data_IF_252798495097
#
_entry.id   IF_252798495097
#
_cell.length_a   1.000
_cell.length_b   1.000
_cell.length_c   1.000
_cell.angle_alpha   90.00
_cell.angle_beta   90.00
_cell.angle_gamma   90.00
#
_symmetry.space_group_name_H-M   'P 1'
#
loop_
_entity.id
_entity.type
_entity.pdbx_description
1 polymer ?
#
# COMPACT_ATOMS: atom_id res chain seq x y z
N UNK A 1 -13.40 -34.11 -38.20
CA UNK A 1 -14.32 -33.88 -37.03
C UNK A 1 -14.00 -32.92 -36.26
N UNK A 2 -14.12 -31.57 -36.17
CA UNK A 2 -13.58 -30.24 -35.69
C UNK A 2 -13.57 -30.58 -33.89
N UNK A 3 -12.49 -30.70 -33.15
CA UNK A 3 -12.47 -31.08 -31.46
C UNK A 3 -13.12 -29.77 -31.07
N UNK A 4 -14.60 -30.22 -30.38
CA UNK A 4 -15.43 -29.01 -29.34
C UNK A 4 -14.13 -28.37 -28.44
N UNK A 5 -14.76 -27.06 -28.69
CA UNK A 5 -13.86 -25.89 -28.22
C UNK A 5 -14.55 -26.07 -26.69
N UNK A 6 -14.03 -26.67 -25.58
CA UNK A 6 -14.66 -26.36 -24.03
C UNK A 6 -15.04 -25.53 -24.08
N UNK A 7 -16.12 -24.51 -23.65
CA UNK A 7 -16.21 -23.41 -23.21
C UNK A 7 -15.78 -23.12 -22.07
N UNK A 8 -15.18 -22.09 -21.50
CA UNK A 8 -14.95 -21.87 -20.27
C UNK A 8 -15.98 -21.97 -18.63
N UNK A 9 -16.55 -22.85 -18.62
CA UNK A 9 -17.27 -22.75 -17.03
C UNK A 9 -16.96 -21.62 -16.35
N UNK A 10 -18.03 -20.35 -17.01
CA UNK A 10 -17.91 -19.22 -16.26
C UNK A 10 -18.32 -19.43 -14.85
N UNK A 11 -17.38 -19.93 -13.68
CA UNK A 11 -17.88 -19.67 -12.45
C UNK A 11 -17.91 -18.61 -11.61
N UNK A 12 -19.13 -17.60 -11.98
CA UNK A 12 -19.51 -16.71 -11.23
C UNK A 12 -19.90 -16.92 -9.97
N UNK A 13 -19.01 -16.92 -9.56
CA UNK A 13 -18.54 -16.93 -7.48
C UNK A 13 -19.23 -16.10 -7.10
N UNK A 14 -20.06 -15.77 -6.32
CA UNK A 14 -20.30 -14.12 -5.82
C UNK A 14 -19.29 -13.19 -5.24
N UNK A 15 -18.94 -12.30 -5.30
CA UNK A 15 -17.93 -11.27 -4.79
C UNK A 15 -18.36 -11.42 -3.77
N UNK A 16 -17.82 -12.12 -2.56
CA UNK A 16 -17.52 -11.79 -0.77
C UNK A 16 -17.32 -10.66 -0.87
N UNK A 17 -18.76 -10.13 -0.03
CA UNK A 17 -18.94 -8.90 0.51
C UNK A 17 -18.20 -7.98 1.62
N UNK A 18 -17.28 -9.23 2.09
CA UNK A 18 -16.20 -8.72 3.66
C UNK A 18 -15.88 -7.58 3.10
N UNK A 19 -15.09 -7.21 1.81
CA UNK A 19 -13.94 -5.87 1.63
C UNK A 19 -14.76 -4.53 1.85
N UNK A 20 -16.31 -4.78 1.84
CA UNK A 20 -16.59 -3.29 1.91
C UNK A 20 -16.48 -2.59 3.22
N UNK A 21 -16.96 -3.45 4.53
CA UNK A 21 -16.33 -2.57 5.65
C UNK A 21 -15.28 -2.32 6.16
N UNK A 22 -13.88 -3.00 5.68
CA UNK A 22 -12.76 -2.46 6.08
C UNK A 22 -12.58 -1.33 5.10
N UNK A 23 -13.04 -0.82 4.43
CA UNK A 23 -13.06 0.37 3.36
C UNK A 23 -13.74 1.36 4.14
N UNK A 24 -15.36 0.92 4.83
CA UNK A 24 -15.66 1.95 5.57
C UNK A 24 -14.86 2.37 6.83
N UNK A 25 -14.32 1.56 7.59
CA UNK A 25 -13.64 1.74 8.73
C UNK A 25 -12.25 2.58 8.35
N UNK A 26 -11.57 2.52 7.45
CA UNK A 26 -10.47 3.45 6.86
C UNK A 26 -11.17 4.74 6.23
N UNK A 27 -12.08 5.12 6.11
CA UNK A 27 -12.62 6.51 5.46
C UNK A 27 -13.23 7.05 6.73
N UNK A 28 -13.79 6.23 8.00
CA UNK A 28 -14.43 6.91 9.14
C UNK A 28 -13.07 7.20 9.65
N UNK A 29 -11.80 6.24 10.15
CA UNK A 29 -10.76 6.95 11.10
C UNK A 29 -9.93 7.92 10.03
N UNK A 30 -9.71 7.70 8.76
CA UNK A 30 -9.40 8.85 8.10
C UNK A 30 -10.07 10.66 8.31
N UNK A 31 -11.44 10.14 8.37
CA UNK A 31 -12.36 11.59 8.17
C UNK A 31 -12.13 12.11 9.48
N UNK A 32 -12.12 11.10 10.85
CA UNK A 32 -12.04 10.99 11.83
C UNK A 32 -10.51 11.96 12.21
N UNK A 33 -9.48 11.63 12.28
CA UNK A 33 -8.59 12.33 12.24
C UNK A 33 -7.95 13.45 11.58
N UNK A 34 -8.84 13.36 10.42
CA UNK A 34 -8.38 14.85 9.17
C UNK A 34 -9.51 15.83 10.01
N UNK A 35 -10.32 15.81 10.41
CA UNK A 35 -11.18 16.65 11.10
C UNK A 35 -10.68 17.50 12.22
N UNK A 36 -10.18 16.18 13.29
CA UNK A 36 -10.01 16.31 14.81
C UNK A 36 -8.87 17.73 14.10
N UNK A 37 -7.66 16.87 13.57
CA UNK A 37 -6.89 17.47 13.41
C UNK A 37 -6.89 18.99 12.80
N UNK A 38 -7.78 19.21 11.45
CA UNK A 38 -7.65 20.26 10.86
C UNK A 38 -8.74 21.38 11.63
N UNK A 39 -9.54 21.31 12.33
CA UNK A 39 -10.30 21.60 13.10
C UNK A 39 -10.42 22.28 14.55
N UNK A 40 -9.53 21.24 14.96
CA UNK A 40 -8.62 21.52 16.58
C UNK A 40 -7.35 21.81 16.41
N UNK A 41 -6.27 21.38 15.89
CA UNK A 41 -5.37 21.30 16.25
C UNK A 41 -4.44 22.53 15.52
N UNK A 42 -4.77 22.55 13.89
CA UNK A 42 -4.13 23.29 13.17
C UNK A 42 -5.01 24.81 13.19
N UNK A 43 -6.45 24.75 13.60
CA UNK A 43 -6.65 26.09 13.78
C UNK A 43 -6.11 26.61 14.78
N UNK A 44 -5.86 26.39 16.16
CA UNK A 44 -4.89 26.49 17.47
C UNK A 44 -3.67 27.16 16.86
N UNK A 45 -2.72 26.47 15.84
CA UNK A 45 -2.13 26.76 15.52
C UNK A 45 -1.82 27.88 14.17
N UNK A 46 -3.39 28.46 13.74
CA UNK A 46 -3.15 29.54 12.89
C UNK A 46 -3.74 30.98 13.74
N UNK A 47 -4.34 30.51 15.12
CA UNK A 47 -4.58 31.48 16.10
C UNK A 47 -4.44 30.83 17.11
N UNK A 48 -3.35 32.17 17.69
CA UNK A 48 -2.74 33.38 16.92
C UNK A 48 -1.78 32.67 16.08
N UNK A 49 -1.28 33.16 15.14
CA UNK A 49 -0.49 32.98 13.97
C UNK A 49 0.94 32.98 14.46
N UNK A 50 1.11 31.62 14.00
CA UNK A 50 2.46 31.23 14.27
C UNK A 50 3.57 30.83 13.07
N UNK A 51 4.76 31.27 13.50
CA UNK A 51 5.81 31.09 12.60
C UNK A 51 5.89 29.60 11.58
N UNK A 52 5.33 29.56 10.36
CA UNK A 52 5.47 28.12 9.95
C UNK A 52 4.42 27.58 10.01
N UNK A 53 3.03 28.16 10.19
CA UNK A 53 1.86 27.10 10.37
C UNK A 53 1.47 26.89 8.50
N UNK A 54 1.75 28.39 8.06
CA UNK A 54 0.98 27.60 6.50
C UNK A 54 2.02 27.07 5.93
N UNK A 55 3.20 27.03 6.27
CA UNK A 55 3.81 25.45 5.86
C UNK A 55 3.61 24.08 5.99
N UNK A 56 3.50 24.10 7.67
CA UNK A 56 3.25 22.67 8.10
C UNK A 56 1.79 22.33 7.18
N UNK A 57 0.83 23.29 7.18
CA UNK A 57 -0.51 23.03 6.83
C UNK A 57 0.02 22.66 5.17
N UNK A 58 0.39 23.54 4.16
CA UNK A 58 0.82 23.06 3.47
C UNK A 58 0.90 21.37 2.87
N UNK A 59 2.13 21.75 3.57
CA UNK A 59 2.83 20.15 3.29
C UNK A 59 1.98 18.78 4.21
N UNK A 60 1.60 18.92 5.35
CA UNK A 60 0.46 18.17 5.93
C UNK A 60 -1.09 18.18 4.54
N UNK A 61 -0.91 19.10 3.64
CA UNK A 61 -2.28 18.79 2.53
C UNK A 61 -1.64 18.29 1.34
N UNK A 62 -0.47 18.65 1.00
CA UNK A 62 0.55 17.50 -0.39
C UNK A 62 0.64 16.31 0.30
N UNK A 63 0.94 15.56 1.46
CA UNK A 63 1.07 14.24 1.66
C UNK A 63 -0.17 14.15 1.86
N UNK A 64 -1.23 14.32 2.39
CA UNK A 64 -2.49 13.65 2.34
C UNK A 64 -3.15 13.59 0.77
N UNK A 65 -2.86 14.83 -0.26
CA UNK A 65 -3.41 14.56 -1.34
C UNK A 65 -2.70 13.27 -1.96
N UNK A 66 -1.56 13.19 -2.00
CA UNK A 66 0.02 12.07 -2.19
C UNK A 66 -0.74 10.55 -1.84
N UNK A 67 -0.99 10.80 -0.10
CA UNK A 67 -1.47 9.26 0.22
C UNK A 67 -2.96 9.25 -0.01
N UNK A 68 -3.73 9.65 -0.11
CA UNK A 68 -5.49 9.49 -1.35
C UNK A 68 -4.69 9.35 -2.54
N UNK A 69 -4.24 9.54 -3.43
CA UNK A 69 -3.99 9.55 -4.48
C UNK A 69 -2.92 7.96 -4.44
N UNK A 70 -2.17 7.89 -3.72
CA UNK A 70 -1.77 6.26 -3.46
C UNK A 70 -2.71 5.51 -3.10
N UNK A 71 -3.26 5.86 -2.36
CA UNK A 71 -4.75 4.67 -1.88
C UNK A 71 -5.52 4.27 -2.91
N UNK A 72 -6.17 5.51 -4.05
CA UNK A 72 -6.68 5.31 -5.13
C UNK A 72 -6.11 4.13 -5.97
N UNK A 73 -4.46 4.71 -6.48
CA UNK A 73 -3.80 4.11 -7.39
C UNK A 73 -3.42 2.28 -6.86
N UNK A 74 -3.57 2.16 -5.80
CA UNK A 74 -3.23 0.62 -5.41
C UNK A 74 -4.70 0.20 -5.49
N UNK A 75 -5.70 0.72 -5.26
CA UNK A 75 -7.19 0.16 -5.24
C UNK A 75 -7.60 0.36 -7.09
N UNK A 76 -7.48 1.59 -7.59
CA UNK A 76 -7.61 1.55 -9.15
C UNK A 76 -6.72 1.89 -9.99
N UNK A 77 -5.39 1.08 -10.13
CA UNK A 77 -4.67 0.78 -11.02
C UNK A 77 -5.24 0.47 -12.25
N UNK A 78 -5.44 0.71 -13.46
CA UNK A 78 -6.28 0.75 -14.57
C UNK A 78 -4.82 0.76 -15.47
N UNK A 79 -5.11 -0.49 -16.57
CA UNK A 79 -4.29 -0.24 -17.76
C UNK A 79 -5.44 -0.75 -18.96
N UNK A 80 -6.40 -0.01 -19.01
CA UNK A 80 -7.59 0.59 -20.22
C UNK A 80 -8.63 -0.48 -19.71
N UNK A 81 -9.73 0.18 -19.67
CA UNK A 81 -11.38 -0.36 -19.80
C UNK A 81 -11.50 -0.93 -18.30
N UNK A 82 -12.86 -0.10 -18.27
CA UNK A 82 -13.66 0.14 -16.93
C UNK A 82 -13.98 -0.60 -16.10
N UNK A 83 -14.19 -0.58 -14.79
CA UNK A 83 -14.47 -1.13 -13.51
C UNK A 83 -13.55 -2.05 -13.24
N UNK A 84 -12.56 -1.76 -12.17
CA UNK A 84 -12.00 -2.57 -11.14
C UNK A 84 -10.11 -2.52 -11.42
N UNK A 85 -9.42 -2.61 -10.76
CA UNK A 85 -8.40 -3.02 -11.24
C UNK A 85 -7.42 -4.58 -10.94
N UNK A 86 -6.19 -4.30 -11.90
CA UNK A 86 -5.50 -5.27 -12.11
C UNK A 86 -4.24 -5.50 -11.30
N UNK A 87 -4.00 -6.13 -10.40
CA UNK A 87 -2.67 -6.07 -9.42
C UNK A 87 -1.63 -6.61 -10.07
N UNK A 88 -2.18 -7.71 -11.47
CA UNK A 88 -1.28 -8.54 -12.12
C UNK A 88 -2.36 -9.50 -12.20
N UNK A 89 -2.43 -9.78 -13.80
CA UNK A 89 -3.85 -11.20 -14.27
C UNK A 89 -2.56 -11.62 -15.44
N UNK A 90 -2.96 -13.11 -15.25
CA UNK A 90 -2.30 -14.26 -16.48
C UNK A 90 -2.45 -13.65 -17.40
N UNK A 91 -1.28 -13.42 -18.46
CA UNK A 91 -2.14 -13.59 -19.81
C UNK A 91 -3.14 -15.01 -20.51
N UNK A 92 -3.91 -14.05 -21.34
CA UNK A 92 -4.74 -15.04 -21.54
C UNK A 92 -4.52 -16.61 -22.44
N UNK A 93 -2.97 -16.76 -23.03
CA UNK A 93 -2.33 -17.79 -23.71
C UNK A 93 -1.18 -17.88 -22.98
N UNK A 94 -0.48 -17.85 -21.77
CA UNK A 94 0.53 -17.88 -20.88
C UNK A 94 0.41 -19.96 -20.93
N UNK A 95 2.04 -20.22 -21.34
CA UNK A 95 1.90 -21.60 -20.78
C UNK A 95 1.61 -22.57 -22.67
N UNK A 96 1.13 -21.62 -23.20
CA UNK A 96 0.47 -22.19 -25.03
C UNK A 96 1.19 -21.95 -25.97
N UNK A 97 2.10 -21.02 -25.52
CA UNK A 97 3.15 -20.97 -26.48
C UNK A 97 4.94 -21.29 -26.94
N UNK A 98 4.92 -21.36 -27.91
CA UNK A 98 6.89 -22.09 -27.96
C UNK A 98 7.60 -20.96 -27.54
N UNK A 99 8.73 -21.23 -26.17
CA UNK A 99 9.24 -21.00 -25.44
C UNK A 99 8.64 -20.22 -24.33
N UNK A 100 8.06 -20.82 -24.31
CA UNK A 100 7.36 -20.81 -22.57
C UNK A 100 7.91 -22.20 -21.77
N UNK A 101 8.91 -21.42 -20.77
CA UNK A 101 9.53 -22.92 -20.24
C UNK A 101 8.70 -23.84 -19.42
N UNK A 102 9.20 -25.27 -19.75
CA UNK A 102 8.25 -26.19 -19.66
C UNK A 102 8.35 -27.08 -18.06
N UNK A 103 9.43 -26.65 -17.82
CA UNK A 103 9.80 -27.39 -16.58
C UNK A 103 9.04 -27.39 -15.28
N UNK A 104 8.48 -26.47 -15.07
CA UNK A 104 7.99 -25.65 -13.78
C UNK A 104 6.44 -25.22 -13.84
N UNK A 105 5.71 -26.25 -14.61
CA UNK A 105 4.10 -25.36 -14.96
C UNK A 105 3.12 -25.64 -13.63
N UNK A 106 3.54 -24.90 -12.79
CA UNK A 106 2.15 -24.89 -11.46
C UNK A 106 0.55 -24.61 -12.24
N UNK A 107 -0.17 -25.12 -11.97
CA UNK A 107 -1.73 -24.77 -12.47
C UNK A 107 -2.65 -23.97 -11.53
N UNK A 108 -3.60 -23.84 -12.20
CA UNK A 108 -4.82 -22.99 -11.36
C UNK A 108 -6.37 -23.67 -11.61
N UNK A 109 -6.46 -24.85 -11.14
CA UNK A 109 -7.92 -25.32 -11.55
C UNK A 109 -8.85 -24.35 -11.40
N UNK A 110 -9.19 -23.57 -10.59
CA UNK A 110 -10.05 -22.51 -10.55
C UNK A 110 -10.22 -21.34 -11.40
N UNK A 111 -9.05 -20.99 -12.13
CA UNK A 111 -8.80 -19.79 -12.79
C UNK A 111 -8.58 -20.65 -14.32
N UNK A 112 -8.54 -21.59 -14.46
CA UNK A 112 -8.32 -22.68 -15.65
C UNK A 112 -6.94 -22.04 -16.45
N UNK A 113 -6.21 -21.79 -15.91
CA UNK A 113 -4.83 -20.83 -16.28
C UNK A 113 -3.66 -21.26 -16.13
N UNK A 114 -2.63 -21.80 -16.64
CA UNK A 114 -1.31 -22.15 -16.08
C UNK A 114 -0.43 -21.02 -15.27
N UNK A 115 0.09 -21.18 -14.21
CA UNK A 115 0.60 -19.89 -13.45
C UNK A 115 1.85 -19.69 -14.01
N UNK A 116 1.81 -18.04 -14.16
CA UNK A 116 3.63 -17.75 -14.57
C UNK A 116 3.92 -17.73 -12.81
N UNK A 117 5.79 -18.06 -13.07
CA UNK A 117 6.18 -17.69 -12.12
C UNK A 117 5.99 -16.75 -11.03
N UNK A 118 6.13 -16.93 -9.53
CA UNK A 118 6.02 -15.65 -8.44
C UNK A 118 4.01 -15.53 -8.60
N UNK A 119 3.31 -16.07 -9.39
CA UNK A 119 1.52 -15.79 -9.32
C UNK A 119 1.03 -16.98 -8.66
N UNK A 120 0.11 -16.39 -7.75
CA UNK A 120 -0.77 -17.36 -7.11
C UNK A 120 -2.64 -16.93 -6.76
N UNK A 121 -3.31 -17.74 -6.97
CA UNK A 121 -4.40 -17.38 -6.80
C UNK A 121 -4.92 -17.03 -5.41
N UNK A 122 -6.12 -16.00 -5.44
CA UNK A 122 -6.35 -15.30 -4.27
C UNK A 122 -8.16 -15.69 -4.20
N UNK A 123 -8.26 -16.28 -3.47
CA UNK A 123 -9.56 -16.46 -3.46
C UNK A 123 -10.66 -15.82 -2.63
N UNK A 124 -10.24 -14.32 -2.17
CA UNK A 124 -11.10 -13.67 -2.04
C UNK A 124 -11.23 -12.61 -3.23
N UNK A 125 -9.84 -12.80 -4.50
CA UNK A 125 -10.26 -11.88 -5.62
C UNK A 125 -10.47 -12.66 -6.75
N UNK A 126 -10.72 -13.79 -6.17
CA UNK A 126 -11.25 -15.16 -7.74
C UNK A 126 -10.35 -14.74 -8.40
N UNK A 127 -9.13 -14.65 -8.61
CA UNK A 127 -8.27 -14.68 -9.28
C UNK A 127 -6.54 -14.71 -9.38
N UNK A 128 -5.28 -15.44 -10.22
CA UNK A 128 -4.68 -15.69 -10.12
C UNK A 128 -3.86 -14.20 -10.14
N UNK A 129 -3.40 -13.40 -9.36
CA UNK A 129 -2.63 -12.50 -9.07
C UNK A 129 -0.70 -12.34 -9.91
N UNK A 130 -0.44 -12.23 -10.56
CA UNK A 130 1.38 -11.44 -11.06
C UNK A 130 1.92 -11.22 -9.41
N UNK A 131 2.98 -12.10 -9.29
CA UNK A 131 4.05 -12.00 -8.42
C UNK A 131 2.83 -11.39 -6.87
N UNK A 132 2.07 -12.44 -6.69
CA UNK A 132 0.95 -11.67 -5.65
C UNK A 132 1.97 -11.69 -4.11
N UNK A 133 1.31 -10.53 -3.70
CA UNK A 133 1.87 -10.63 -1.97
C UNK A 133 1.34 -10.72 -1.52
N UNK A 134 -0.18 -10.09 -0.58
CA UNK A 134 -0.91 -10.81 -0.01
C UNK A 134 -2.34 -9.99 -1.04
N UNK A 135 -3.56 -10.45 0.05
CA UNK A 135 -4.82 -9.47 -0.24
C UNK A 135 -4.75 -8.95 0.93
N UNK A 136 -5.07 -7.49 0.46
CA UNK A 136 -5.13 -6.72 1.66
C UNK A 136 -6.81 -5.98 1.94
N UNK A 137 -7.60 -6.25 3.12
CA UNK A 137 -8.55 -6.11 3.23
C UNK A 137 -8.79 -4.22 3.18
N UNK A 138 -7.87 -3.80 3.71
CA UNK A 138 -7.84 -2.31 4.04
C UNK A 138 -7.80 -1.22 2.60
N UNK A 139 -7.25 -2.26 1.69
CA UNK A 139 -7.82 -1.66 0.39
C UNK A 139 -8.61 -2.21 -0.28
N UNK A 140 -8.84 -3.17 0.14
CA UNK A 140 -10.14 -4.18 -0.73
C UNK A 140 -9.44 -4.71 -2.24
N UNK A 141 -8.35 -5.22 -1.93
CA UNK A 141 -7.35 -5.47 -3.35
C UNK A 141 -6.22 -6.42 -2.95
N UNK A 142 -5.60 -6.77 -3.81
CA UNK A 142 -4.66 -7.84 -3.70
C UNK A 142 -3.51 -6.77 -4.11
N UNK A 143 -2.11 -6.79 -3.54
CA UNK A 143 -1.17 -6.24 -3.88
C UNK A 143 -0.74 -7.26 -4.61
N UNK A 144 0.02 -6.68 -5.78
CA UNK A 144 0.71 -7.88 -7.03
C UNK A 144 2.04 -7.01 -7.37
N UNK A 145 2.37 -7.19 -8.62
CA UNK A 145 2.93 -6.73 -9.23
C UNK A 145 3.36 -5.56 -10.06
N UNK A 146 1.78 -5.17 -10.12
CA UNK A 146 1.43 -3.71 -11.44
C UNK A 146 1.21 -2.74 -9.83
N UNK A 147 0.99 -2.79 -8.48
CA UNK A 147 0.44 -2.28 -7.54
C UNK A 147 1.16 -1.91 -6.39
N UNK A 148 2.31 -3.35 -6.19
CA UNK A 148 2.70 -3.46 -5.27
C UNK A 148 3.78 -1.89 -4.80
N UNK A 149 4.26 -1.16 -5.83
CA UNK A 149 4.88 0.30 -5.45
C UNK A 149 4.11 1.40 -5.21
N UNK A 150 2.15 1.33 -5.46
CA UNK A 150 1.58 1.78 -4.83
C UNK A 150 1.24 1.93 -2.90
N UNK A 151 1.46 0.42 -3.48
CA UNK A 151 1.01 -0.25 -1.66
C UNK A 151 2.24 0.85 -1.01
N UNK A 152 3.68 0.53 -1.33
CA UNK A 152 4.55 1.43 -0.21
C UNK A 152 4.10 3.00 -0.27
N UNK A 153 4.27 3.58 -1.76
CA UNK A 153 4.00 5.08 -1.53
C UNK A 153 2.88 5.15 -0.38
N UNK A 154 1.47 4.50 -0.40
CA UNK A 154 0.49 4.73 0.42
C UNK A 154 1.08 4.47 2.14
N UNK A 155 1.70 3.34 2.61
CA UNK A 155 2.65 3.46 3.39
C UNK A 155 3.37 4.53 4.11
N UNK A 156 4.35 5.36 3.00
CA UNK A 156 4.89 6.30 3.11
C UNK A 156 4.48 7.20 3.73
N UNK A 157 3.90 7.94 2.89
CA UNK A 157 2.72 9.11 2.60
C UNK A 157 1.88 8.98 3.94
N UNK A 158 1.59 8.12 4.56
CA UNK A 158 0.25 7.58 5.54
C UNK A 158 1.11 8.10 6.62
N UNK A 159 3.00 7.24 7.00
CA UNK A 159 3.18 7.75 8.23
C UNK A 159 4.02 8.98 8.43
N UNK A 160 3.96 9.56 7.10
CA UNK A 160 4.66 11.16 7.02
C UNK A 160 3.20 12.18 7.70
N UNK A 161 2.13 11.63 7.04
CA UNK A 161 0.76 12.44 7.47
C UNK A 161 0.38 12.27 9.43
N UNK A 162 0.74 11.40 9.78
CA UNK A 162 0.70 10.66 11.14
C UNK A 162 1.81 11.06 11.92
N UNK A 163 2.85 11.22 11.47
CA UNK A 163 3.66 11.94 12.31
C UNK A 163 3.63 13.35 12.39
N UNK A 164 3.18 14.53 11.40
CA UNK A 164 2.79 15.53 11.50
C UNK A 164 1.57 16.17 12.12
N UNK A 165 0.56 14.70 12.21
CA UNK A 165 -0.27 15.10 13.41
C UNK A 165 0.03 14.88 14.45
N UNK A 166 0.90 13.68 14.84
CA UNK A 166 1.29 13.04 16.10
C UNK A 166 2.12 14.40 16.89
N UNK A 167 3.08 15.10 16.44
CA UNK A 167 3.75 16.07 16.49
C UNK A 167 2.99 17.22 16.98
N UNK A 168 2.21 17.51 15.75
CA UNK A 168 1.57 18.95 16.40
C UNK A 168 0.32 18.42 17.35
N UNK A 169 -0.26 17.49 17.75
CA UNK A 169 -1.73 17.33 18.60
C UNK A 169 -0.56 17.34 19.68
N UNK A 170 0.69 16.46 20.15
CA UNK A 170 1.24 16.74 21.16
C UNK A 170 1.41 17.86 21.14
N UNK A 171 2.11 18.77 20.72
CA UNK A 171 2.50 20.24 21.07
C UNK A 171 1.18 21.13 21.33
N UNK A 172 0.16 21.22 21.11
CA UNK A 172 -1.43 21.59 21.04
C UNK A 172 -1.67 20.76 22.42
N UNK A 173 -1.49 19.72 22.69
CA UNK A 173 -2.37 19.15 24.20
C UNK A 173 -1.31 19.52 25.43
N UNK A 174 0.15 19.52 24.86
CA UNK A 174 1.19 19.73 26.42
C UNK A 174 1.44 20.62 26.05
N UNK A 175 2.22 21.47 25.30
CA UNK A 175 2.85 22.90 25.26
C UNK A 175 2.08 24.09 25.43
N UNK A 176 1.14 24.02 24.47
CA UNK A 176 0.25 25.26 24.36
C UNK A 176 -0.72 24.90 25.64
N UNK A 177 -1.05 24.29 26.40
CA UNK A 177 -1.74 23.89 27.22
C UNK A 177 -0.90 24.47 28.50
N UNK A 178 0.03 23.73 28.58
CA UNK A 178 0.84 24.08 30.04
C UNK A 178 1.43 25.59 29.90
N UNK A 179 1.35 26.17 28.56
CA UNK A 179 2.10 28.09 28.55
C UNK A 179 0.92 28.08 28.79
N UNK A 180 -0.71 28.15 28.38
CA UNK A 180 -1.55 28.79 29.09
C UNK A 180 -1.88 28.84 30.29
N UNK A 181 -1.83 27.49 31.37
CA UNK A 181 -1.38 27.41 32.86
C UNK A 181 -0.66 28.42 32.99
N UNK A 182 0.88 28.61 32.79
CA UNK A 182 1.73 29.41 33.37
C UNK A 182 0.48 31.30 33.22
N UNK A 183 0.64 31.45 31.84
CA UNK A 183 0.10 32.83 31.39
C UNK A 183 -1.12 33.42 32.27
N UNK A 184 -2.33 32.46 32.49
CA UNK A 184 -3.37 32.91 33.06
C UNK A 184 -3.57 32.19 34.08
N UNK A 185 -2.94 31.64 34.40
CA UNK A 185 -3.18 31.09 35.87
C UNK A 185 -4.38 29.48 35.56
N UNK A 186 -5.07 29.02 36.91
CA UNK A 186 -6.30 28.61 36.70
C UNK A 186 -7.46 29.04 36.46
N UNK A 187 -8.15 28.30 35.58
CA UNK A 187 -9.27 29.05 34.98
C UNK A 187 -10.08 28.05 34.48
N UNK A 188 -11.24 27.60 35.42
CA UNK A 188 -12.41 26.53 35.08
C UNK A 188 -12.07 26.73 33.13
N UNK A 189 -11.77 25.99 32.34
CA UNK A 189 -11.93 25.39 31.14
C UNK A 189 -13.55 25.18 30.49
N UNK A 190 -14.16 26.03 29.77
CA UNK A 190 -15.87 25.86 29.32
C UNK A 190 -15.74 24.30 29.05
N UNK A 191 -16.81 23.95 28.97
CA UNK A 191 -17.37 22.16 28.61
C UNK A 191 -16.61 21.93 27.41
N UNK A 192 -16.62 22.95 25.90
CA UNK A 192 -16.15 23.08 24.45
C UNK A 192 -14.97 22.71 24.98
N UNK A 193 -14.23 23.79 25.65
CA UNK A 193 -12.74 23.34 25.05
C UNK A 193 -12.05 22.29 26.08
N UNK A 194 -12.54 21.46 26.77
CA UNK A 194 -12.38 20.05 27.41
C UNK A 194 -13.18 19.26 26.90
N UNK A 195 -14.44 19.37 25.39
CA UNK A 195 -14.44 18.00 24.37
C UNK A 195 -12.93 18.42 23.49
N UNK A 196 -12.61 19.39 23.29
CA UNK A 196 -11.45 19.63 22.17
C UNK A 196 -10.00 18.84 22.59
N UNK A 197 -10.06 19.05 23.82
CA UNK A 197 -9.05 18.53 24.81
C UNK A 197 -9.09 16.89 24.39
N UNK A 198 -10.52 16.41 24.84
CA UNK A 198 -10.77 15.45 24.79
C UNK A 198 -10.44 14.09 23.27
N UNK A 199 -11.06 15.13 22.31
CA UNK A 199 -10.66 14.51 21.25
C UNK A 199 -9.74 14.64 20.56
N UNK A 200 -8.90 15.86 20.98
CA UNK A 200 -7.39 15.35 20.09
C UNK A 200 -6.65 15.15 21.14
N UNK A 201 -6.68 14.50 22.03
CA UNK A 201 -6.30 13.00 23.30
C UNK A 201 -6.91 11.62 22.39
N UNK A 202 -7.98 11.71 21.41
CA UNK A 202 -8.53 10.41 21.06
C UNK A 202 -7.77 10.31 19.50
N UNK A 203 -7.32 11.41 19.08
CA UNK A 203 -6.78 11.67 17.77
C UNK A 203 -5.12 10.90 17.57
N UNK A 204 -4.62 11.79 18.92
CA UNK A 204 -3.29 10.83 19.55
C UNK A 204 -3.13 10.16 19.41
N UNK A 205 -3.77 9.44 20.62
CA UNK A 205 -3.78 8.09 20.60
C UNK A 205 -3.87 7.17 19.88
N UNK A 206 -5.55 7.53 18.89
CA UNK A 206 -5.26 6.47 17.42
C UNK A 206 -4.22 6.93 16.17
N UNK A 207 -3.67 8.01 16.76
CA UNK A 207 -2.25 8.74 15.87
C UNK A 207 -0.99 7.49 16.05
N UNK A 208 -0.89 7.24 17.86
CA UNK A 208 0.15 6.42 17.95
C UNK A 208 0.33 4.75 17.76
N UNK A 209 -1.24 4.50 17.79
CA UNK A 209 -1.68 2.89 17.76
C UNK A 209 -1.51 2.84 15.78
N UNK A 210 -1.71 3.91 15.09
CA UNK A 210 -1.62 3.42 13.50
C UNK A 210 -0.17 3.38 13.57
N UNK A 211 0.73 5.05 14.09
CA UNK A 211 2.43 4.64 13.72
C UNK A 211 2.80 3.44 14.36
N UNK A 212 2.83 3.10 15.77
CA UNK A 212 3.49 1.64 15.86
C UNK A 212 2.84 0.21 15.29
N UNK A 213 2.01 0.35 14.69
CA UNK A 213 1.32 -0.51 13.81
C UNK A 213 2.08 -0.30 12.43
N UNK A 214 2.15 0.59 11.98
CA UNK A 214 2.26 1.03 10.25
C UNK A 214 4.04 0.71 10.38
N UNK A 215 5.00 1.43 11.00
CA UNK A 215 6.43 1.17 10.92
C UNK A 215 6.99 0.11 11.19
N UNK A 216 6.49 -0.73 11.92
CA UNK A 216 7.22 -2.06 11.43
C UNK A 216 6.93 -2.77 10.54
N UNK A 217 5.28 -2.18 10.16
CA UNK A 217 5.25 -3.28 8.74
C UNK A 217 5.17 -2.69 7.25
N UNK A 218 5.73 -1.36 7.22
CA UNK A 218 6.84 -0.56 6.33
C UNK A 218 8.03 -1.10 6.49
N UNK A 219 8.59 -1.09 7.59
CA UNK A 219 9.70 -1.72 7.35
C UNK A 219 10.35 -3.13 6.91
N UNK A 220 9.26 -4.31 7.35
CA UNK A 220 9.09 -5.47 6.59
C UNK A 220 8.96 -5.61 5.05
N UNK A 221 7.87 -4.47 4.60
CA UNK A 221 7.80 -4.66 3.01
C UNK A 221 9.05 -4.21 2.67
N UNK A 222 9.79 -3.08 3.05
CA UNK A 222 10.78 -2.62 2.48
C UNK A 222 12.44 -3.71 2.50
N UNK A 223 12.56 -4.72 3.76
CA UNK A 223 13.07 -5.67 3.33
C UNK A 223 13.26 -6.72 2.58
N UNK A 224 11.54 -7.23 2.58
CA UNK A 224 11.12 -8.04 0.85
C UNK A 224 11.63 -7.12 -0.08
N UNK A 225 11.19 -5.97 -0.12
CA UNK A 225 11.51 -5.42 -1.07
C UNK A 225 13.57 -5.65 -1.63
N UNK A 226 14.31 -5.28 -0.48
CA UNK A 226 15.44 -5.62 -0.85
C UNK A 226 16.19 -6.91 -0.60
N UNK A 227 15.19 -8.15 -0.68
CA UNK A 227 15.76 -9.30 -0.99
C UNK A 227 14.98 -10.07 -2.25
N UNK A 228 13.98 -9.33 -3.05
CA UNK A 228 13.44 -9.68 -3.98
C UNK A 228 12.07 -10.37 -3.38
N UNK A 229 11.74 -10.48 -3.01
CA UNK A 229 10.35 -11.69 -2.01
C UNK A 229 9.59 -10.99 -2.35
N UNK A 230 8.04 -11.65 -2.01
CA UNK A 230 6.96 -11.52 -1.65
C UNK A 230 6.58 -12.01 -0.31
N UNK A 231 5.37 -11.64 0.57
CA UNK A 231 4.82 -12.03 1.56
C UNK A 231 4.79 -13.50 1.66
N UNK A 232 4.13 -13.86 0.51
CA UNK A 232 3.71 -15.36 0.32
C UNK A 232 5.33 -16.25 0.64
N UNK A 233 6.27 -15.78 -0.51
CA UNK A 233 7.99 -16.60 -0.44
C UNK A 233 9.02 -16.28 0.57
N UNK A 234 8.64 -15.38 1.52
CA UNK A 234 9.20 -15.37 2.73
C UNK A 234 8.58 -16.21 3.99
N UNK A 235 7.19 -16.69 3.47
CA UNK A 235 6.80 -17.79 4.18
C UNK A 235 7.38 -19.56 3.92
N UNK A 236 7.39 -19.17 2.61
CA UNK A 236 8.52 -20.20 1.83
C UNK A 236 9.72 -21.09 2.67
N UNK A 237 9.93 -22.09 3.86
CA UNK A 237 11.24 -22.48 4.07
C UNK A 237 12.26 -22.43 3.38
N UNK A 238 11.62 -23.16 2.09
CA UNK A 238 13.02 -23.25 1.32
C UNK A 238 13.38 -21.82 0.32
N UNK A 239 12.29 -20.83 0.57
CA UNK A 239 12.99 -19.68 -0.15
C UNK A 239 14.15 -19.05 0.54
N UNK A 240 13.99 -19.12 2.61
CA UNK A 240 14.75 -18.39 3.19
C UNK A 240 16.02 -18.94 2.88
N UNK A 241 16.46 -19.90 2.85
CA UNK A 241 17.97 -20.16 2.71
C UNK A 241 18.70 -19.70 0.88
N UNK A 242 17.96 -20.07 0.03
CA UNK A 242 18.22 -19.26 -1.41
C UNK A 242 16.82 -18.68 -2.08
N UNK A 243 17.33 -17.33 -2.16
CA UNK A 243 16.31 -16.57 -3.15
C UNK A 243 17.13 -16.51 -4.30
N UNK A 244 16.48 -17.09 -5.49
CA UNK A 244 16.94 -17.16 -6.88
C UNK A 244 16.91 -15.72 -7.29
N UNK A 245 15.67 -14.88 -7.15
CA UNK A 245 15.08 -13.98 -7.40
C UNK A 245 15.57 -12.17 -7.02
N UNK A 246 16.59 -12.92 -5.83
CA UNK A 246 17.50 -11.68 -5.51
C UNK A 246 18.89 -11.15 -6.39
N UNK A 247 18.51 -10.33 -7.10
CA UNK A 247 19.27 -9.42 -8.38
C UNK A 247 20.06 -7.97 -7.73
N UNK A 248 20.14 -8.17 -6.31
CA UNK A 248 21.17 -6.85 -5.45
C UNK A 248 19.78 -5.89 -5.61
N UNK A 249 19.94 -5.09 -4.52
CA UNK A 249 19.08 -4.41 -3.47
C UNK A 249 18.50 -3.07 -4.91
N UNK A 250 19.47 -2.65 -5.51
CA UNK A 250 18.61 -1.45 -6.53
C UNK A 250 18.09 -2.35 -7.69
N UNK A 251 18.67 -3.01 -8.07
CA UNK A 251 17.88 -4.10 -9.39
C UNK A 251 16.64 -4.54 -8.29
N UNK A 252 16.39 -5.30 -7.40
CA UNK A 252 15.15 -5.52 -6.67
C UNK A 252 14.12 -4.08 -6.79
N UNK A 253 15.12 -2.70 -6.14
CA UNK A 253 13.85 -1.63 -6.13
C UNK A 253 13.25 -1.37 -7.47
N UNK A 254 14.32 -1.56 -8.42
CA UNK A 254 13.48 -1.45 -10.04
C UNK A 254 12.50 -2.23 -10.28
N UNK A 255 13.18 -3.46 -9.68
CA UNK A 255 11.37 -3.80 -10.15
C UNK A 255 9.91 -3.61 -9.57
N UNK A 256 10.32 -2.91 -8.81
CA UNK A 256 8.94 -2.51 -8.10
C UNK A 256 8.42 -1.01 -8.56
N UNK A 257 9.79 -0.53 -8.00
CA UNK A 257 9.67 1.59 -8.34
C UNK A 257 9.66 1.55 -9.96
N UNK A 258 10.47 1.03 -10.50
CA UNK A 258 10.45 1.14 -11.94
C UNK A 258 12.44 2.12 -12.04
N UNK A 259 12.48 2.18 -13.36
CA UNK A 259 14.03 2.72 -13.30
C UNK A 259 14.20 3.92 -13.34
N UNK A 260 12.88 5.01 -12.98
CA UNK A 260 13.84 6.36 -12.49
C UNK A 260 13.42 6.45 -11.31
N UNK A 261 14.42 6.76 -11.13
CA UNK A 261 14.91 6.90 -9.38
C UNK A 261 13.77 8.57 -8.65
N UNK A 262 14.65 9.34 -9.67
CA UNK A 262 13.16 10.46 -8.90
C UNK A 262 11.84 10.71 -8.74
N UNK A 263 11.47 9.51 -9.96
CA UNK A 263 9.87 8.96 -9.31
C UNK A 263 9.10 8.02 -9.39
N UNK A 264 10.24 7.47 -8.09
CA UNK A 264 9.84 5.87 -7.09
C UNK A 264 8.95 6.91 -6.26
N UNK A 265 8.75 8.03 -5.66
CA UNK A 265 8.07 8.79 -4.84
C UNK A 265 6.99 9.42 -5.69
N UNK A 266 6.65 9.58 -6.56
CA UNK A 266 5.54 10.02 -7.71
C UNK A 266 4.40 9.10 -7.78
N UNK A 267 3.25 8.89 -7.03
CA UNK A 267 1.80 8.11 -7.07
C UNK A 267 1.17 8.53 -8.78
N UNK A 268 2.26 8.97 -9.86
CA UNK A 268 2.07 9.06 -11.27
C UNK A 268 2.58 7.90 -11.49
N UNK A 269 1.74 7.13 -12.93
CA UNK A 269 2.05 6.19 -13.94
C UNK A 269 2.33 6.31 -15.36
N UNK A 270 3.49 6.90 -15.24
CA UNK A 270 4.33 7.15 -16.57
C UNK A 270 5.53 5.86 -16.75
N UNK A 271 5.34 5.85 -18.46
CA UNK A 271 6.53 4.87 -18.56
C UNK A 271 7.85 4.61 -17.93
N UNK A 272 8.17 5.87 -17.25
CA UNK A 272 9.79 5.78 -16.58
C UNK A 272 9.23 5.18 -15.11
N UNK A 273 8.09 5.33 -14.39
CA UNK A 273 7.57 4.81 -13.10
C UNK A 273 7.26 2.87 -13.33
N UNK A 274 7.24 2.31 -14.48
CA UNK A 274 6.68 0.83 -14.65
C UNK A 274 7.65 0.29 -13.78
N UNK A 275 6.85 -0.71 -12.96
CA UNK A 275 7.73 -1.94 -12.54
C UNK A 275 8.44 -2.55 -13.48
N UNK A 276 9.88 -2.49 -13.24
CA UNK A 276 10.77 -3.38 -14.28
C UNK A 276 10.42 -4.96 -14.51
N UNK A 277 10.04 -5.13 -15.97
CA UNK A 277 9.83 -6.30 -17.06
C UNK A 277 8.03 -6.46 -16.78
N UNK A 278 7.94 -7.92 -17.26
CA UNK A 278 6.35 -7.96 -17.52
C UNK A 278 5.28 -8.91 -16.74
N UNK A 279 6.29 -9.40 -15.20
CA UNK A 279 5.10 -10.04 -14.13
C UNK A 279 5.36 -11.46 -14.49
N UNK A 280 5.58 -12.16 -15.83
CA UNK A 280 5.46 -13.16 -15.93
C UNK A 280 6.86 -14.15 -16.24
N UNK A 281 8.68 -13.40 -16.44
CA UNK A 281 9.34 -13.45 -16.71
C UNK A 281 9.91 -12.92 -15.59
N UNK A 282 11.01 -13.06 -15.40
CA UNK A 282 11.93 -13.19 -14.19
C UNK A 282 13.57 -12.91 -14.24
N UNK A 283 14.17 -12.14 -13.96
CA UNK A 283 15.60 -12.54 -13.88
C UNK A 283 15.86 -13.18 -12.48
N UNK A 284 16.61 -14.11 -12.81
CA UNK A 284 17.36 -15.06 -11.74
C UNK A 284 18.80 -14.25 -11.40
N UNK A 285 19.33 -14.40 -10.26
CA UNK A 285 20.77 -14.14 -9.40
C UNK A 285 21.57 -15.38 -10.79
N UNK A 286 23.13 -14.73 -10.94
CA UNK A 286 23.92 -15.10 -10.99
C UNK A 286 24.21 -16.74 -10.74
N UNK A 287 24.06 -17.02 -9.46
CA UNK A 287 24.60 -17.94 -9.19
C UNK A 287 23.54 -19.04 -9.27
N UNK A 288 21.94 -18.67 -9.77
CA UNK A 288 21.16 -19.52 -9.89
C UNK A 288 21.47 -20.16 -11.31
N UNK A 289 21.68 -18.80 -12.28
CA UNK A 289 22.15 -19.01 -13.66
C UNK A 289 23.52 -20.14 -13.73
N UNK A 290 24.07 -20.06 -13.09
CA UNK A 290 25.46 -21.15 -12.84
C UNK A 290 24.99 -22.44 -13.25
N UNK A 291 23.33 -22.77 -12.41
CA UNK A 291 23.51 -23.70 -10.96
C UNK A 291 22.08 -24.66 -12.45
N UNK A 292 22.05 -23.77 -13.33
CA UNK A 292 21.26 -24.49 -14.38
C UNK A 292 21.85 -24.92 -15.70
#
# INVERSE_FOLDING_TARGET
MRPNYMQPLQGQTEKKKGGSIFIFIVFFILAFIYIGYTGIVLRSWFIPYRSGSFTIAALFHVFFFLFLLSFIKVKFYKRERCASTDPGKVPRNWGFYIGDDVKRRRYCKICNVWKPDRTHHCSACNRCVLNMDHHCPWINNCVGFFNRRFFIQLLFYGLICLFIVAVQTFHYIFIDNANAYIEDGFHDKSSFVALEYTYASIVLFLTFVLIFALVPFTKFHLKLISKNSTTIENMDIYNQDYNMYNVGCEDNAKQVFGNNILCWMCPCHCIANRPAGDGVRWRVSVAHENMI
#
